data_IF_247141695744
#
_entry.id   IF_247141695744
#
_cell.length_a   1.000
_cell.length_b   1.000
_cell.length_c   1.000
_cell.angle_alpha   90.00
_cell.angle_beta   90.00
_cell.angle_gamma   90.00
#
_symmetry.space_group_name_H-M   'P 1'
#
loop_
_entity.id
_entity.type
_entity.pdbx_description
1 polymer ?
#
# COMPACT_ATOMS: atom_id res chain seq x y z
N UNK A 1 -20.19 -13.57 5.09
CA UNK A 1 -19.22 -13.21 4.11
C UNK A 1 -17.51 -13.17 4.15
N UNK A 2 -16.84 -13.75 3.39
CA UNK A 2 -15.48 -14.28 4.07
C UNK A 2 -14.88 -12.73 4.44
N UNK A 3 -14.14 -12.69 4.89
CA UNK A 3 -12.68 -11.26 4.97
C UNK A 3 -11.69 -12.01 4.03
N UNK A 4 -11.52 -10.73 2.96
CA UNK A 4 -10.47 -10.95 2.24
C UNK A 4 -9.88 -9.62 2.00
N UNK A 5 -8.32 -9.99 2.38
CA UNK A 5 -7.33 -8.71 2.05
C UNK A 5 -6.55 -9.18 0.83
N UNK A 6 -6.04 -7.67 0.10
CA UNK A 6 -4.94 -8.21 -0.84
C UNK A 6 -3.99 -7.33 -0.69
N UNK A 7 -2.72 -7.83 -0.86
CA UNK A 7 -1.54 -7.10 -0.38
C UNK A 7 -0.77 -6.96 -1.25
N UNK A 8 -0.41 -5.95 -1.88
CA UNK A 8 0.56 -5.61 -2.93
C UNK A 8 1.70 -5.52 -2.33
N UNK A 9 2.52 -5.70 -3.07
CA UNK A 9 3.90 -6.28 -2.47
C UNK A 9 4.31 -6.92 -1.21
N UNK A 10 4.43 -8.72 -1.61
CA UNK A 10 4.79 -9.22 -0.64
C UNK A 10 6.37 -9.56 -0.10
N UNK A 11 7.07 -8.34 -0.07
CA UNK A 11 8.56 -8.43 0.34
C UNK A 11 8.43 -9.15 1.62
N UNK A 12 9.65 -8.84 2.57
CA UNK A 12 10.06 -10.01 3.51
C UNK A 12 9.94 -9.29 4.90
N UNK A 13 9.17 -8.46 4.71
CA UNK A 13 9.23 -6.85 5.63
C UNK A 13 7.90 -6.67 5.93
N UNK A 14 7.30 -6.09 5.40
CA UNK A 14 6.15 -5.30 6.19
C UNK A 14 4.89 -5.97 5.23
N UNK A 15 5.13 -6.77 4.15
CA UNK A 15 4.58 -7.23 3.17
C UNK A 15 3.72 -9.07 3.62
N UNK A 16 5.01 -9.44 3.67
CA UNK A 16 4.97 -11.15 4.74
C UNK A 16 4.07 -10.64 6.32
N UNK A 17 5.00 -9.95 6.83
CA UNK A 17 4.15 -9.71 8.14
C UNK A 17 2.87 -9.55 8.35
N UNK A 18 2.01 -8.49 6.89
CA UNK A 18 1.02 -8.45 6.79
C UNK A 18 -0.07 -9.31 6.37
N UNK A 19 0.80 -10.49 5.71
CA UNK A 19 -0.22 -11.66 5.08
C UNK A 19 -0.54 -12.23 6.37
N UNK A 20 0.59 -12.87 7.15
CA UNK A 20 0.82 -13.29 7.95
C UNK A 20 -0.20 -13.52 9.20
N UNK A 21 -0.30 -12.11 9.52
CA UNK A 21 -1.29 -11.30 10.71
C UNK A 21 -2.53 -11.24 9.86
N UNK A 22 -3.41 -10.91 8.48
CA UNK A 22 -4.03 -11.24 8.59
C UNK A 22 -4.57 -12.58 8.07
N UNK A 23 -4.31 -13.69 7.72
CA UNK A 23 -4.50 -15.17 7.43
C UNK A 23 -4.44 -15.45 9.23
N UNK A 24 -4.24 -15.05 9.93
CA UNK A 24 -3.94 -15.37 11.58
C UNK A 24 -5.31 -15.39 12.18
N UNK A 25 -5.60 -13.73 11.51
CA UNK A 25 -7.17 -12.82 11.86
C UNK A 25 -8.04 -13.52 11.27
N UNK A 26 -8.45 -14.62 10.28
CA UNK A 26 -8.91 -15.50 9.44
C UNK A 26 -9.54 -14.63 8.22
N UNK A 27 -8.56 -13.94 7.49
CA UNK A 27 -8.97 -13.32 6.40
C UNK A 27 -8.45 -14.36 5.36
N UNK A 28 -9.47 -14.62 4.40
CA UNK A 28 -8.01 -14.85 2.54
C UNK A 28 -7.47 -13.92 2.48
N UNK A 29 -6.40 -14.18 2.07
CA UNK A 29 -5.24 -13.36 1.62
C UNK A 29 -4.65 -13.61 -0.01
N UNK A 30 -4.87 -12.43 -0.79
CA UNK A 30 -4.32 -12.43 -1.87
C UNK A 30 -2.87 -11.73 -1.79
N UNK A 31 -1.64 -12.22 -2.31
CA UNK A 31 -0.70 -11.34 -2.47
C UNK A 31 -0.02 -11.16 -3.67
N UNK A 32 0.29 -10.16 -3.83
CA UNK A 32 0.42 -9.35 -5.23
C UNK A 32 2.57 -9.15 -5.34
N UNK A 33 2.99 -9.60 -6.20
CA UNK A 33 4.28 -9.11 -6.61
C UNK A 33 4.67 -9.64 -7.66
N UNK A 34 6.18 -9.00 -8.30
CA UNK A 34 6.40 -9.76 -9.70
C UNK A 34 7.08 -10.70 -9.64
N UNK A 35 7.66 -11.79 -8.45
CA UNK A 35 8.18 -12.71 -7.89
C UNK A 35 7.43 -13.78 -8.15
N UNK A 36 7.16 -15.08 -9.14
CA UNK A 36 6.33 -15.64 -9.01
C UNK A 36 6.72 -16.47 -7.77
N UNK A 37 5.22 -17.17 -6.44
CA UNK A 37 5.02 -17.86 -5.81
C UNK A 37 4.10 -19.23 -5.76
N UNK A 38 4.49 -20.38 -5.42
CA UNK A 38 3.48 -21.27 -5.10
C UNK A 38 3.03 -20.78 -3.61
N UNK A 39 1.35 -21.26 -3.58
CA UNK A 39 0.74 -21.46 -2.19
C UNK A 39 0.33 -22.48 -2.20
N UNK A 40 0.05 -23.30 -1.01
CA UNK A 40 -0.39 -24.56 -1.06
C UNK A 40 -1.71 -24.50 -0.44
N UNK A 41 -2.05 -23.03 -0.08
CA UNK A 41 -3.20 -23.32 1.28
C UNK A 41 -4.53 -22.37 0.32
N UNK A 42 -5.65 -22.73 0.72
CA UNK A 42 -7.29 -22.43 0.12
C UNK A 42 -7.35 -21.03 0.66
N UNK A 43 -6.80 -20.64 1.82
CA UNK A 43 -6.79 -18.89 2.12
C UNK A 43 -6.09 -18.08 1.68
N UNK A 44 -4.53 -18.78 0.85
CA UNK A 44 -3.94 -17.64 0.12
C UNK A 44 -3.48 -18.38 -0.87
N UNK A 45 -3.44 -16.93 -1.97
CA UNK A 45 -3.21 -17.35 -3.36
C UNK A 45 -2.06 -16.03 -4.00
N UNK A 46 -1.00 -16.52 -4.04
CA UNK A 46 0.00 -15.30 -5.24
C UNK A 46 -0.71 -15.19 -6.26
N UNK A 47 -0.45 -13.41 -6.73
CA UNK A 47 -0.77 -13.48 -7.88
C UNK A 47 0.51 -12.63 -8.69
N UNK A 48 0.75 -12.84 -9.88
CA UNK A 48 2.33 -12.16 -10.31
C UNK A 48 1.82 -10.81 -11.07
N UNK A 49 2.03 -9.64 -10.93
CA UNK A 49 1.62 -8.59 -11.16
C UNK A 49 2.62 -7.54 -11.05
N UNK A 50 3.57 -6.41 -12.55
CA UNK A 50 4.52 -5.67 -11.75
C UNK A 50 3.50 -3.86 -11.74
N UNK A 51 3.80 -3.29 -10.37
CA UNK A 51 2.98 -2.18 -9.95
C UNK A 51 3.37 -0.96 -10.85
N UNK A 52 4.51 -1.08 -11.38
CA UNK A 52 4.88 -0.23 -12.94
C UNK A 52 3.89 -0.04 -13.75
N UNK A 53 3.15 -0.91 -13.85
CA UNK A 53 1.98 -1.11 -15.23
C UNK A 53 0.73 -0.79 -14.39
N UNK A 54 -0.20 0.15 -14.16
CA UNK A 54 -1.19 0.66 -13.63
C UNK A 54 -2.26 -0.40 -14.39
N UNK A 55 -1.88 -1.14 -15.53
CA UNK A 55 -3.15 -2.07 -16.13
C UNK A 55 -3.23 -3.20 -15.51
N UNK A 56 -2.14 -3.62 -14.66
CA UNK A 56 -2.46 -4.46 -14.05
C UNK A 56 -3.47 -4.96 -12.94
N UNK A 57 -3.70 -3.75 -12.33
CA UNK A 57 -4.25 -3.61 -11.27
C UNK A 57 -5.98 -4.03 -11.47
N UNK A 58 -6.84 -3.58 -11.91
CA UNK A 58 -8.02 -4.33 -12.46
C UNK A 58 -8.03 -5.97 -12.15
N UNK A 59 -7.73 -6.17 -13.48
CA UNK A 59 -7.43 -7.88 -13.20
C UNK A 59 -6.71 -8.74 -12.09
N UNK A 60 -6.41 -8.19 -11.29
CA UNK A 60 -5.74 -8.35 -10.11
C UNK A 60 -6.96 -8.79 -8.47
N UNK A 61 -8.08 -7.33 -9.17
CA UNK A 61 -8.97 -7.48 -8.10
C UNK A 61 -10.13 -8.34 -8.65
N UNK A 62 -10.38 -8.61 -10.45
CA UNK A 62 -10.96 -9.49 -10.90
C UNK A 62 -10.58 -11.23 -10.68
N UNK A 63 -9.22 -11.18 -10.58
CA UNK A 63 -8.62 -13.25 -10.02
C UNK A 63 -9.60 -13.16 -8.56
N UNK A 64 -9.20 -12.03 -7.60
CA UNK A 64 -9.77 -12.31 -6.45
C UNK A 64 -11.04 -12.45 -6.22
N UNK A 65 -11.98 -11.38 -6.68
CA UNK A 65 -13.27 -11.41 -6.83
C UNK A 65 -13.95 -12.39 -7.51
N UNK A 66 -13.49 -12.93 -8.08
CA UNK A 66 -14.29 -14.48 -8.66
C UNK A 66 -13.60 -15.50 -8.13
N UNK A 67 -12.24 -15.39 -7.05
CA UNK A 67 -12.15 -16.49 -6.52
C UNK A 67 -12.61 -16.57 -4.65
N UNK A 68 -13.27 -15.26 -4.42
CA UNK A 68 -13.40 -15.54 -2.86
C UNK A 68 -14.72 -13.75 -3.01
N UNK A 69 -14.59 -13.34 -3.82
CA UNK A 69 -15.92 -12.10 -3.24
C UNK A 69 -14.52 -11.04 -3.63
N UNK A 70 -15.31 -10.01 -3.26
CA UNK A 70 -14.95 -8.23 -2.67
C UNK A 70 -14.06 -8.47 -1.95
N UNK A 71 -13.15 -7.52 -2.16
CA UNK A 71 -11.56 -7.76 -0.75
C UNK A 71 -12.33 -6.23 0.07
N UNK A 72 -11.78 -6.63 1.28
CA UNK A 72 -12.54 -5.57 2.62
C UNK A 72 -11.60 -5.05 2.79
N UNK A 73 -9.81 -5.33 2.82
CA UNK A 73 -8.75 -4.78 3.16
C UNK A 73 -8.31 -4.96 2.06
N UNK A 74 -7.46 -3.87 1.35
CA UNK A 74 -6.46 -3.30 0.78
C UNK A 74 -4.99 -2.78 1.37
N UNK A 75 -3.78 -3.77 1.46
CA UNK A 75 -2.58 -2.74 1.96
C UNK A 75 -1.67 -2.94 0.89
N UNK A 76 -1.39 -1.75 -0.19
CA UNK A 76 -0.12 -0.37 -1.18
C UNK A 76 0.85 -0.83 -0.01
N UNK A 77 1.71 -1.77 -0.45
CA UNK A 77 3.19 -1.91 -0.27
C UNK A 77 4.31 -1.85 -0.98
N UNK A 78 4.75 -0.75 -1.89
CA UNK A 78 5.53 -0.83 -3.03
C UNK A 78 7.32 -0.34 -2.15
N UNK A 79 8.24 -1.47 -2.54
CA UNK A 79 9.07 -1.11 -1.95
C UNK A 79 10.40 0.09 -2.35
N UNK A 80 10.78 1.03 -1.71
CA UNK A 80 11.20 1.93 -1.77
C UNK A 80 12.35 1.56 -3.18
N UNK A 81 13.19 0.35 -3.31
CA UNK A 81 13.89 -0.12 -4.42
C UNK A 81 13.37 0.10 -5.69
N UNK A 82 11.62 0.08 -5.52
CA UNK A 82 11.12 0.03 -6.58
C UNK A 82 10.15 1.06 -7.33
N UNK A 83 9.80 1.54 -6.20
CA UNK A 83 9.27 3.35 -6.31
C UNK A 83 10.12 4.72 -6.50
N UNK A 84 11.14 4.17 -6.11
CA UNK A 84 11.88 5.52 -6.87
C UNK A 84 13.53 5.29 -7.67
N UNK A 85 13.66 6.17 -7.73
CA UNK A 85 15.24 6.43 -9.08
C UNK A 85 16.15 6.99 -8.28
N UNK A 86 17.32 6.68 -7.55
CA UNK A 86 18.19 7.58 -6.77
C UNK A 86 18.82 8.97 -7.39
N UNK A 87 18.71 10.01 -7.30
CA UNK A 87 18.60 11.43 -7.45
C UNK A 87 20.21 11.83 -7.37
N UNK A 88 20.93 11.19 -6.58
CA UNK A 88 21.99 11.41 -5.90
C UNK A 88 21.93 12.96 -4.84
N UNK A 89 23.02 13.43 -5.35
CA UNK A 89 22.77 15.35 -5.18
C UNK A 89 22.39 16.27 -6.02
N UNK A 90 21.67 15.62 -7.57
CA UNK A 90 21.02 16.32 -8.23
C UNK A 90 19.71 15.93 -8.12
N UNK A 91 18.81 16.54 -7.71
CA UNK A 91 17.36 16.43 -7.56
C UNK A 91 16.52 15.89 -8.75
N UNK A 92 17.15 16.57 -10.17
CA UNK A 92 17.13 16.74 -11.45
C UNK A 92 17.09 15.93 -12.37
N UNK A 93 18.33 14.92 -11.62
CA UNK A 93 18.95 14.12 -12.63
C UNK A 93 18.56 12.44 -12.91
N UNK A 94 16.84 12.54 -12.71
CA UNK A 94 16.00 11.20 -12.94
C UNK A 94 15.62 11.35 -14.40
N UNK A 95 16.06 10.29 -15.16
CA UNK A 95 15.47 9.96 -16.40
C UNK A 95 14.10 9.75 -16.17
N UNK A 96 13.32 10.80 -17.54
CA UNK A 96 12.04 11.02 -17.40
C UNK A 96 11.15 9.47 -17.64
N UNK A 97 11.30 8.51 -18.21
CA UNK A 97 10.83 7.16 -18.11
C UNK A 97 11.35 6.59 -16.48
N UNK A 98 12.20 6.16 -15.81
CA UNK A 98 12.30 5.90 -14.78
C UNK A 98 11.31 6.30 -13.80
N UNK A 99 11.38 8.33 -14.06
CA UNK A 99 10.52 9.18 -13.02
C UNK A 99 9.26 8.52 -13.21
N UNK A 100 8.72 8.80 -14.44
CA UNK A 100 7.12 8.09 -15.04
C UNK A 100 7.16 6.61 -14.30
N UNK A 101 7.77 5.47 -14.33
CA UNK A 101 7.77 3.96 -13.60
C UNK A 101 7.91 4.62 -11.92
N UNK A 102 8.67 4.88 -11.60
CA UNK A 102 8.37 5.17 -10.22
C UNK A 102 7.31 5.59 -9.61
N UNK A 103 6.55 7.17 -10.24
CA UNK A 103 5.19 7.13 -10.26
C UNK A 103 3.85 6.64 -10.71
N UNK A 104 4.28 5.55 -11.44
CA UNK A 104 3.35 4.42 -11.99
C UNK A 104 3.09 3.56 -10.88
N UNK A 105 4.55 3.18 -10.07
CA UNK A 105 4.16 2.10 -9.17
C UNK A 105 3.79 2.77 -8.00
N UNK A 106 4.71 4.15 -7.44
CA UNK A 106 4.05 4.33 -5.94
C UNK A 106 2.68 5.27 -6.24
N UNK A 107 1.83 6.05 -7.45
CA UNK A 107 0.80 6.48 -6.97
C UNK A 107 0.07 6.29 -7.72
N UNK A 108 0.03 6.33 -9.01
CA UNK A 108 -0.73 5.47 -10.09
C UNK A 108 -1.24 4.62 -9.86
N UNK A 109 -1.01 3.29 -9.97
CA UNK A 109 -1.44 1.84 -9.51
C UNK A 109 -1.68 1.86 -7.79
N UNK A 110 -1.49 2.93 -6.83
CA UNK A 110 -1.77 2.68 -5.64
C UNK A 110 -3.49 3.40 -6.06
N UNK A 111 -3.48 4.25 -6.49
CA UNK A 111 -4.90 5.24 -6.43
C UNK A 111 -5.95 4.68 -7.34
N UNK A 112 -5.33 3.32 -8.56
CA UNK A 112 -5.99 2.61 -9.30
C UNK A 112 -6.50 1.63 -8.29
N UNK A 113 -6.10 0.91 -7.37
CA UNK A 113 -5.75 -0.05 -6.38
C UNK A 113 -6.89 0.63 -5.42
N UNK A 114 -6.95 1.85 -5.54
CA UNK A 114 -7.96 2.63 -3.92
C UNK A 114 -9.58 2.51 -4.77
N UNK A 115 -9.60 2.93 -6.24
CA UNK A 115 -10.70 2.71 -6.89
C UNK A 115 -11.01 1.36 -7.19
N UNK A 116 -10.44 0.74 -7.76
CA UNK A 116 -10.61 -0.96 -7.69
C UNK A 116 -11.09 -1.17 -6.97
N UNK A 117 -11.09 -1.26 -5.82
CA UNK A 117 -11.29 -2.11 -4.55
C UNK A 117 -12.50 -1.42 -4.47
N UNK A 118 -12.71 0.25 -3.93
CA UNK A 118 -13.96 0.94 -3.40
C UNK A 118 -15.38 0.45 -4.17
N UNK A 119 -14.89 0.21 -5.95
CA UNK A 119 -15.81 0.01 -6.52
C UNK A 119 -17.02 -1.49 -6.44
N UNK A 120 -15.49 -2.47 -5.93
CA UNK A 120 -16.06 -3.59 -5.55
C UNK A 120 -16.81 -3.86 -4.11
N UNK A 121 -16.35 -3.04 -3.22
CA UNK A 121 -16.65 -2.71 -1.66
C UNK A 121 -16.54 -1.40 -1.13
N UNK A 122 -17.82 -0.60 -0.78
CA UNK A 122 -18.14 0.66 -0.54
C UNK A 122 -17.31 0.40 0.93
N UNK A 123 -17.17 -0.31 1.17
CA UNK A 123 -16.42 -0.51 2.55
C UNK A 123 -15.49 -0.84 2.87
N UNK A 124 -14.63 -0.97 1.95
CA UNK A 124 -13.46 -1.24 1.78
C UNK A 124 -12.29 -0.42 2.61
N UNK A 125 -11.05 -0.87 3.50
CA UNK A 125 -10.24 -0.34 4.54
C UNK A 125 -8.99 -0.23 3.27
N UNK A 126 -8.40 1.24 3.17
CA UNK A 126 -7.22 0.61 1.86
C UNK A 126 -6.31 1.58 2.87
N UNK A 127 -4.96 0.87 2.96
CA UNK A 127 -4.00 1.18 3.36
C UNK A 127 -2.70 0.98 2.40
N UNK A 128 -2.03 2.52 2.41
CA UNK A 128 -0.79 2.96 1.40
C UNK A 128 0.18 3.02 2.85
N UNK A 129 1.35 2.14 2.60
CA UNK A 129 2.70 2.63 3.10
C UNK A 129 3.40 3.86 2.73
N UNK A 130 3.09 4.63 3.56
CA UNK A 130 4.22 5.70 3.55
C UNK A 130 5.31 5.31 4.79
N UNK A 131 5.84 7.11 4.20
CA UNK A 131 7.04 7.66 5.09
C UNK A 131 6.90 8.75 5.43
N UNK A 132 8.17 9.32 5.92
CA UNK A 132 8.07 10.09 6.21
C UNK A 132 7.82 11.91 4.89
N UNK A 133 8.26 11.30 3.78
CA UNK A 133 8.57 11.88 2.85
C UNK A 133 7.29 12.75 1.99
N UNK A 134 6.01 12.34 2.68
CA UNK A 134 5.01 13.61 2.82
C UNK A 134 4.94 14.76 3.07
N UNK A 135 6.44 14.96 4.16
CA UNK A 135 6.00 16.14 4.73
C UNK A 135 7.52 16.33 5.14
N UNK A 136 8.67 15.49 4.34
CA UNK A 136 10.10 16.04 4.43
C UNK A 136 10.69 15.71 3.15
N UNK A 137 11.53 16.91 3.03
CA UNK A 137 12.29 17.18 1.91
C UNK A 137 13.60 16.42 1.68
N UNK A 138 14.26 15.45 0.92
CA UNK A 138 15.07 15.07 0.99
C UNK A 138 15.53 15.18 -0.36
N UNK A 139 16.38 15.42 -1.04
CA UNK A 139 16.88 15.70 -2.71
C UNK A 139 17.49 14.92 -2.69
N UNK A 140 18.02 13.80 -1.95
CA UNK A 140 18.44 12.36 -2.73
C UNK A 140 17.45 11.25 -2.87
N UNK A 141 16.19 11.73 -2.72
CA UNK A 141 15.09 11.12 -3.01
C UNK A 141 13.64 11.65 -3.70
N UNK A 142 14.23 12.59 -4.43
CA UNK A 142 13.00 13.47 -5.28
C UNK A 142 11.83 12.58 -5.71
N UNK A 143 12.20 11.56 -6.33
CA UNK A 143 11.74 10.59 -7.09
C UNK A 143 10.27 10.01 -5.92
N UNK A 144 10.74 9.32 -5.12
CA UNK A 144 10.42 8.71 -4.17
C UNK A 144 9.48 9.98 -3.36
N UNK A 145 9.98 10.74 -2.82
CA UNK A 145 9.61 12.15 -2.22
C UNK A 145 7.57 12.76 -3.10
N UNK A 146 8.15 12.87 -4.55
CA UNK A 146 6.60 13.45 -5.01
C UNK A 146 6.10 12.19 -5.31
N UNK A 147 6.29 11.15 -5.27
CA UNK A 147 5.06 10.02 -5.56
C UNK A 147 4.58 9.89 -3.37
N UNK A 148 5.22 10.10 -2.99
CA UNK A 148 4.36 10.03 -1.44
C UNK A 148 3.84 10.72 -1.14
N UNK A 149 4.16 12.16 -1.54
CA UNK A 149 3.43 13.65 -1.41
C UNK A 149 2.11 13.52 -2.11
N UNK A 150 2.35 13.27 -3.22
CA UNK A 150 0.56 13.02 -4.26
C UNK A 150 -0.05 11.99 -3.58
N UNK A 151 0.76 10.95 -3.37
CA UNK A 151 0.14 9.71 -2.31
C UNK A 151 -0.86 9.81 -1.31
N UNK A 152 -0.05 10.32 -0.60
CA UNK A 152 -0.31 11.11 0.74
C UNK A 152 -1.48 12.07 0.15
N UNK A 153 -1.64 12.99 -0.59
CA UNK A 153 -2.94 14.15 -0.55
C UNK A 153 -3.88 13.67 -1.39
N UNK A 154 -4.23 12.85 -2.48
CA UNK A 154 -5.06 11.58 -2.62
C UNK A 154 -5.82 11.03 -1.34
N UNK A 155 -5.19 10.06 -0.99
CA UNK A 155 -5.69 9.44 0.64
C UNK A 155 -6.06 10.62 1.65
N UNK A 156 -5.81 11.63 1.56
CA UNK A 156 -6.55 12.89 2.77
C UNK A 156 -8.13 13.17 2.24
N UNK A 157 -7.57 13.26 0.26
CA UNK A 157 -8.53 13.62 0.15
C UNK A 157 -9.72 12.57 -0.24
N UNK A 158 -9.70 11.59 -0.29
CA UNK A 158 -10.37 10.09 -0.28
C UNK A 158 -10.83 10.38 1.31
N UNK A 159 -10.34 10.32 2.33
CA UNK A 159 -10.67 10.01 3.82
C UNK A 159 -11.71 11.23 4.05
N UNK A 160 -11.58 12.31 3.60
CA UNK A 160 -12.11 13.90 3.47
C UNK A 160 -13.53 13.94 2.77
N UNK A 161 -13.97 12.63 2.01
CA UNK A 161 -14.88 12.20 0.96
C UNK A 161 -15.94 11.85 1.90
N UNK A 162 -17.13 12.67 1.76
CA UNK A 162 -18.31 11.62 2.75
C UNK A 162 -18.59 11.00 1.65
N UNK A 163 -18.64 10.95 0.42
CA UNK A 163 -19.54 10.57 -0.41
C UNK A 163 -18.90 8.76 -0.49
N UNK A 164 -17.55 8.75 -0.17
CA UNK A 164 -16.84 7.56 0.04
C UNK A 164 -17.21 6.59 0.95
N UNK A 165 -18.12 7.24 2.34
CA UNK A 165 -18.03 6.63 3.12
C UNK A 165 -19.08 4.98 3.28
N UNK A 166 -19.25 3.93 3.58
CA UNK A 166 -17.96 4.12 4.67
C UNK A 166 -16.88 3.22 4.64
N UNK A 167 -16.11 3.53 3.15
CA UNK A 167 -14.80 3.16 3.07
C UNK A 167 -13.99 4.18 3.68
N UNK A 168 -12.40 3.47 4.08
CA UNK A 168 -11.59 4.43 4.72
C UNK A 168 -10.21 4.29 4.41
N UNK A 169 -9.69 4.91 4.08
CA UNK A 169 -8.19 5.56 3.29
C UNK A 169 -6.95 5.66 4.36
N UNK A 170 -6.18 4.86 4.66
CA UNK A 170 -5.16 5.44 5.58
C UNK A 170 -3.53 5.58 4.83
N UNK A 171 -3.00 6.53 5.18
CA UNK A 171 -1.24 6.70 4.54
C UNK A 171 -0.79 6.30 5.86
N UNK A 172 0.20 5.23 6.11
CA UNK A 172 0.72 5.16 7.74
C UNK A 172 2.08 5.23 7.24
N UNK A 173 2.66 6.28 8.11
CA UNK A 173 3.87 6.23 7.98
C UNK A 173 5.02 6.13 9.32
N UNK A 174 5.66 5.08 9.51
CA UNK A 174 6.59 4.52 10.64
C UNK A 174 7.61 5.68 10.72
N UNK A 175 7.65 6.34 11.73
CA UNK A 175 9.11 7.28 12.37
C UNK A 175 9.54 6.15 13.69
N UNK A 176 11.11 6.75 13.56
CA UNK A 176 12.01 5.94 14.73
C UNK A 176 11.80 6.76 16.10
N UNK A 177 12.22 6.17 17.08
CA UNK A 177 11.63 7.30 18.33
C UNK A 177 11.82 8.65 18.56
N UNK A 178 12.82 8.99 17.90
CA UNK A 178 13.29 10.36 17.76
C UNK A 178 12.51 10.86 16.80
N UNK A 179 11.15 10.37 16.39
CA UNK A 179 10.54 10.57 15.22
C UNK A 179 10.93 11.09 13.98
N UNK A 180 12.57 10.58 13.44
CA UNK A 180 13.23 10.76 12.56
C UNK A 180 12.36 9.99 11.40
N UNK A 181 12.76 9.50 10.11
CA UNK A 181 12.09 8.87 9.52
C UNK A 181 12.80 7.07 9.81
N UNK A 182 11.97 5.94 9.90
CA UNK A 182 12.26 4.77 10.08
C UNK A 182 13.39 4.14 8.78
N UNK A 183 13.24 4.80 7.69
CA UNK A 183 14.64 4.40 6.62
C UNK A 183 14.55 2.44 6.42
N UNK A 184 15.72 2.18 7.02
CA UNK A 184 16.21 1.03 6.88
C UNK A 184 15.50 0.12 7.80
N UNK A 185 14.88 0.66 9.42
CA UNK A 185 14.54 0.03 10.61
C UNK A 185 12.94 -0.10 10.46
N UNK A 186 12.46 0.04 9.47
CA UNK A 186 10.99 -0.61 9.26
C UNK A 186 10.57 -2.00 10.00
N UNK A 187 9.66 -1.81 10.80
CA UNK A 187 9.37 -3.07 11.25
C UNK A 187 7.81 -2.96 10.82
N UNK A 188 7.89 -4.59 10.57
CA UNK A 188 6.82 -5.28 9.68
C UNK A 188 5.54 -5.69 10.26
N UNK A 189 5.68 -6.00 11.36
CA UNK A 189 4.66 -6.80 12.19
C UNK A 189 4.04 -5.73 13.45
N UNK A 190 4.92 -4.53 13.53
CA UNK A 190 4.01 -3.03 14.18
C UNK A 190 3.53 -2.62 12.93
N UNK A 191 3.82 -3.04 11.43
CA UNK A 191 2.86 -2.14 10.37
C UNK A 191 1.55 -3.28 10.21
N UNK A 192 1.67 -4.32 10.33
CA UNK A 192 0.91 -5.17 10.56
C UNK A 192 -0.18 -5.57 11.31
N UNK A 193 0.05 -5.14 12.53
CA UNK A 193 -0.51 -4.98 13.80
C UNK A 193 -1.20 -3.49 13.70
N UNK A 194 -0.99 -2.52 13.33
CA UNK A 194 -1.38 -1.47 12.92
C UNK A 194 -2.55 -1.57 11.69
N UNK A 195 -2.48 -1.91 10.26
CA UNK A 195 -2.86 -2.24 10.03
C UNK A 195 -4.25 -3.12 10.36
N UNK A 196 -3.94 -4.24 10.91
CA UNK A 196 -5.30 -4.82 11.31
C UNK A 196 -6.08 -3.75 12.45
N UNK A 197 -5.60 -3.68 13.36
CA UNK A 197 -6.04 -2.49 14.23
C UNK A 197 -7.45 -1.71 13.42
N UNK A 198 -6.41 -0.64 12.50
CA UNK A 198 -7.53 0.06 11.87
C UNK A 198 -8.26 -0.04 10.94
N UNK A 199 -8.24 -1.96 10.53
CA UNK A 199 -9.29 -2.43 9.67
C UNK A 199 -10.41 -2.88 10.16
N UNK A 200 -10.36 -3.27 11.32
CA UNK A 200 -11.47 -3.47 12.39
C UNK A 200 -12.45 -2.51 12.91
N UNK A 201 -12.28 -1.02 12.89
CA UNK A 201 -12.68 0.17 13.10
C UNK A 201 -14.27 0.50 12.13
N UNK A 202 -15.10 1.03 12.72
CA UNK A 202 -16.18 1.13 11.80
C UNK A 202 -15.98 2.44 11.35
N UNK A 203 -15.36 3.38 11.40
CA UNK A 203 -15.20 4.54 10.96
C UNK A 203 -13.42 5.04 10.11
N UNK A 204 -13.98 6.37 9.84
CA UNK A 204 -12.32 6.67 9.11
C UNK A 204 -12.12 7.70 10.43
N UNK A 205 -10.50 7.53 10.92
CA UNK A 205 -9.73 8.28 11.73
C UNK A 205 -9.24 9.30 11.01
N UNK A 206 -8.02 9.25 11.69
CA UNK A 206 -6.91 10.69 10.76
C UNK A 206 -6.70 9.52 10.04
N UNK A 207 -6.63 10.40 8.49
CA UNK A 207 -6.17 9.67 7.62
C UNK A 207 -4.32 9.40 7.45
N UNK A 208 -3.80 10.48 7.68
CA UNK A 208 -2.19 10.16 7.66
C UNK A 208 -1.75 9.90 9.02
N UNK A 209 -1.44 8.68 9.40
CA UNK A 209 -0.99 7.78 10.59
C UNK A 209 0.20 7.73 11.12
N UNK A 210 0.86 8.95 11.57
CA UNK A 210 2.54 8.70 12.52
C UNK A 210 2.49 7.86 13.46
N UNK A 211 3.16 6.72 13.28
CA UNK A 211 3.63 5.73 14.93
C UNK A 211 4.85 5.63 15.01
N UNK A 212 5.65 5.27 15.55
CA UNK A 212 6.73 4.70 16.30
C UNK A 212 6.80 3.63 16.49
N UNK A 213 7.87 2.82 15.88
CA UNK A 213 8.29 1.15 16.34
C UNK A 213 9.66 0.70 16.13
#
# INVERSE_FOLDING_TARGET
MSKIAVIFGSGARIGQASAKKFLSAGYKVATVSRTPQTTSDDDLVHLTADLQDPSTIEPIFDQVQQRWGAPSVVVYNVPSAYGMYPTGGNPLSAPINEFTKTLSANTISAYAAASASYKRNNQVAFFYTGNALNTTVMPTLVTLGVGKTASAHWIEAAAKSEQLRPARFYYIDQRNQAGAPAGNAVNGEAHADLFLKLAEQKEQGEPIVVFKA
#
